data_IF_107271115977
#
_entry.id   IF_107271115977
#
_cell.length_a   1.000
_cell.length_b   1.000
_cell.length_c   1.000
_cell.angle_alpha   90.00
_cell.angle_beta   90.00
_cell.angle_gamma   90.00
#
_symmetry.space_group_name_H-M   'P 1'
#
loop_
_entity.id
_entity.type
_entity.pdbx_description
1 polymer ?
#
# COMPACT_ATOMS: atom_id res chain seq x y z
N UNK A 1 -41.28 -18.27 15.49
CA UNK A 1 -39.62 -18.55 14.99
C UNK A 1 -40.08 -17.30 13.57
N UNK A 2 -39.29 -15.98 13.48
CA UNK A 2 -39.06 -15.62 11.97
C UNK A 2 -37.42 -15.37 12.59
N UNK A 3 -36.48 -15.58 12.28
CA UNK A 3 -35.57 -15.60 12.21
C UNK A 3 -34.85 -14.32 11.24
N UNK A 4 -35.30 -12.96 11.77
CA UNK A 4 -34.74 -12.24 11.19
C UNK A 4 -33.16 -12.06 10.96
N UNK A 5 -32.74 -12.71 9.46
CA UNK A 5 -31.22 -12.39 8.94
C UNK A 5 -30.96 -10.88 9.24
N UNK A 6 -29.09 -10.70 10.03
CA UNK A 6 -29.23 -9.48 9.75
C UNK A 6 -28.79 -9.11 8.69
N UNK A 7 -29.26 -7.75 8.29
CA UNK A 7 -28.69 -7.08 7.10
C UNK A 7 -27.21 -6.95 7.13
N UNK A 8 -26.24 -7.86 6.79
CA UNK A 8 -25.18 -7.06 6.55
C UNK A 8 -25.14 -6.23 5.62
N UNK A 9 -24.79 -5.11 6.05
CA UNK A 9 -24.13 -3.93 5.07
C UNK A 9 -22.53 -4.09 5.47
N UNK A 10 -22.57 -5.16 4.61
CA UNK A 10 -20.78 -5.54 4.66
C UNK A 10 -20.29 -5.14 3.26
N UNK A 11 -20.19 -4.07 2.92
CA UNK A 11 -19.57 -3.43 1.25
C UNK A 11 -18.94 -1.93 1.54
N UNK A 12 -18.28 -1.86 2.93
CA UNK A 12 -17.38 -0.73 2.51
C UNK A 12 -16.58 -0.11 3.79
N UNK A 13 -16.46 -1.68 4.73
CA UNK A 13 -15.31 -1.28 5.57
C UNK A 13 -14.23 -2.60 5.21
N UNK A 14 -14.32 -3.27 4.51
CA UNK A 14 -13.76 -4.59 3.75
C UNK A 14 -12.55 -4.54 3.31
N UNK A 15 -12.65 -2.80 2.60
CA UNK A 15 -11.37 -2.92 1.49
C UNK A 15 -10.58 -1.69 1.35
N UNK A 16 -10.46 -1.16 3.28
CA UNK A 16 -10.02 -0.49 3.39
C UNK A 16 -8.71 -0.28 4.26
N UNK A 17 -8.00 -1.14 4.22
CA UNK A 17 -6.76 -1.18 4.26
C UNK A 17 -5.85 -1.67 3.21
N UNK A 18 -6.43 -1.75 1.68
CA UNK A 18 -5.04 -1.69 0.92
C UNK A 18 -4.37 -0.40 1.15
N UNK A 19 -2.79 -0.66 1.11
CA UNK A 19 -1.37 0.07 1.64
C UNK A 19 -1.42 0.61 0.33
N UNK A 20 -2.31 1.83 0.24
CA UNK A 20 -2.42 2.63 -0.85
C UNK A 20 -1.35 3.67 -1.31
N UNK A 21 -0.07 2.49 -1.44
CA UNK A 21 1.36 3.61 -1.85
C UNK A 21 1.17 4.57 -2.55
N UNK A 22 0.29 4.99 -3.66
CA UNK A 22 -0.35 5.93 -4.24
C UNK A 22 -0.69 7.19 -3.60
N UNK A 23 -0.41 7.27 -1.99
CA UNK A 23 -0.64 8.33 -1.13
C UNK A 23 0.34 8.73 -1.20
N UNK A 24 1.55 8.58 -1.32
CA UNK A 24 3.28 9.08 -0.97
C UNK A 24 4.23 9.59 -2.43
N UNK A 25 4.55 10.69 -2.43
CA UNK A 25 4.76 11.01 -3.97
C UNK A 25 6.29 10.31 -4.64
N UNK A 26 6.66 10.54 -5.15
CA UNK A 26 7.60 9.80 -5.73
C UNK A 26 9.20 10.36 -5.22
N UNK A 27 8.94 10.88 -4.65
CA UNK A 27 10.60 12.15 -3.62
C UNK A 27 10.11 11.37 -2.51
N UNK A 28 9.12 11.14 -1.81
CA UNK A 28 9.27 10.72 -0.65
C UNK A 28 9.64 8.89 -0.50
N UNK A 29 8.86 8.01 -1.40
CA UNK A 29 9.52 6.92 -1.52
C UNK A 29 10.86 6.48 -2.34
N UNK A 30 11.35 7.54 -2.71
CA UNK A 30 13.15 7.89 -2.85
C UNK A 30 13.93 7.78 -1.41
N UNK A 31 13.73 8.65 -0.55
CA UNK A 31 13.84 8.81 0.07
C UNK A 31 13.12 8.04 1.54
N UNK A 32 12.30 6.78 1.71
CA UNK A 32 12.33 5.36 2.04
C UNK A 32 13.21 4.07 1.74
N UNK A 33 13.26 4.81 0.19
CA UNK A 33 14.57 3.66 -0.13
C UNK A 33 15.65 3.99 0.25
N UNK A 34 16.06 5.14 0.46
CA UNK A 34 17.93 5.66 0.54
C UNK A 34 17.69 5.06 2.43
N UNK A 35 16.87 5.58 2.78
CA UNK A 35 16.91 4.74 4.71
C UNK A 35 16.98 3.77 4.84
N UNK A 36 16.00 3.02 3.85
CA UNK A 36 16.39 1.34 3.83
C UNK A 36 17.54 0.82 3.93
N UNK A 37 18.39 1.75 2.80
CA UNK A 37 19.81 1.45 2.37
C UNK A 37 21.41 1.78 3.21
N UNK A 38 20.20 3.06 4.34
CA UNK A 38 21.47 3.53 4.61
C UNK A 38 21.59 2.46 6.09
N UNK A 39 20.33 1.86 6.36
CA UNK A 39 20.03 1.00 7.27
C UNK A 39 19.97 -0.53 7.42
N UNK A 40 21.12 -0.85 6.15
CA UNK A 40 21.23 -2.02 5.55
C UNK A 40 19.97 -3.19 5.88
N UNK A 41 19.00 -2.18 5.37
CA UNK A 41 17.41 -3.16 5.28
C UNK A 41 17.53 -3.39 3.82
N UNK A 42 17.97 -4.32 3.05
CA UNK A 42 17.99 -4.85 1.77
C UNK A 42 16.18 -4.80 1.29
N UNK A 43 15.76 -6.23 2.35
CA UNK A 43 14.32 -6.45 2.04
C UNK A 43 13.18 -5.50 2.08
N UNK A 44 13.71 -3.79 2.80
CA UNK A 44 12.90 -3.25 2.67
C UNK A 44 12.70 -2.27 1.45
N UNK A 45 14.42 -2.22 1.11
CA UNK A 45 14.55 -1.28 -0.16
C UNK A 45 14.00 -1.78 -0.88
N UNK A 46 14.01 -3.48 -1.36
CA UNK A 46 13.94 -4.07 -2.42
C UNK A 46 12.06 -3.67 -2.56
N UNK A 47 11.45 -4.14 -1.34
CA UNK A 47 9.71 -3.68 -1.66
C UNK A 47 9.52 -1.62 -1.69
N UNK A 48 10.11 -1.24 -1.16
CA UNK A 48 10.19 0.27 -1.73
C UNK A 48 10.61 0.49 -3.13
N UNK A 49 11.49 -0.53 -3.87
CA UNK A 49 11.55 0.09 -5.07
C UNK A 49 11.11 -0.41 -5.83
N UNK A 50 10.43 -1.94 -5.50
CA UNK A 50 9.28 -2.59 -6.55
C UNK A 50 7.88 -1.49 -6.81
N UNK A 51 7.48 -1.13 -5.35
CA UNK A 51 6.39 -0.12 -5.12
C UNK A 51 6.42 1.08 -6.22
N UNK A 52 7.53 1.63 -6.47
CA UNK A 52 8.11 3.05 -7.60
C UNK A 52 8.25 2.39 -8.05
N UNK A 53 8.75 1.46 -8.86
CA UNK A 53 8.87 0.75 -10.22
C UNK A 53 7.05 0.69 -10.59
N UNK A 54 6.40 0.55 -9.77
CA UNK A 54 4.86 -0.14 -10.30
C UNK A 54 3.82 0.93 -10.48
N UNK A 55 4.29 2.28 -9.40
CA UNK A 55 3.83 3.52 -9.72
C UNK A 55 4.01 4.30 -10.66
N UNK A 56 5.46 4.20 -11.26
CA UNK A 56 5.90 5.23 -12.44
C UNK A 56 4.97 3.94 -13.79
N UNK A 57 5.56 2.88 -13.95
CA UNK A 57 4.67 2.30 -14.69
C UNK A 57 2.73 2.36 -15.17
N UNK A 58 2.16 2.46 -14.15
CA UNK A 58 0.61 2.93 -14.06
C UNK A 58 0.60 4.53 -14.42
N UNK A 59 1.43 5.06 -14.33
CA UNK A 59 1.47 6.63 -14.53
C UNK A 59 2.40 7.32 -16.24
N UNK A 60 2.57 6.06 -16.50
CA UNK A 60 2.82 6.42 -18.32
C UNK A 60 2.07 5.57 -19.20
#
# INVERSE_FOLDING_TARGET
>A
ESQEKPSYSRSEHEQREYFHWSKYSNEQIEEFIKEAIEKQDEELAKMWRYIFDELRAVSS
#
